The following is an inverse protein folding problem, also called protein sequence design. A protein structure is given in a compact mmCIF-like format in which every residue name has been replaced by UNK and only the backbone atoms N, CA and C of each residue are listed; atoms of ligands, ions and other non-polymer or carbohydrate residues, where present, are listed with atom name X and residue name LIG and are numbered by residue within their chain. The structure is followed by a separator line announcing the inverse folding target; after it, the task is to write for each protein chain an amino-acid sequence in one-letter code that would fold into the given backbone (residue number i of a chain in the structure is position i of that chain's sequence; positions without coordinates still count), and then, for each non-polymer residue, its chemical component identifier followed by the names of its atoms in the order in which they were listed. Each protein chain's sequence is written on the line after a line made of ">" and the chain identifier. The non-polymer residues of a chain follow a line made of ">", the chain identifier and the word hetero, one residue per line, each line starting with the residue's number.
data_IF_874715160714
#
_entry.id   IF_874715160714
#
_cell.length_a   1.000
_cell.length_b   1.000
_cell.length_c   1.000
_cell.angle_alpha   90.00
_cell.angle_beta   90.00
_cell.angle_gamma   90.00
#
_symmetry.space_group_name_H-M   'P 1'
#
loop_
_entity.id
_entity.type
_entity.pdbx_description
1 polymer ?
#
# COMPACT_ATOMS: atom_id res chain seq x y z
N UNK A 1 14.03 17.71 -49.20
CA UNK A 1 13.27 18.12 -48.18
C UNK A 1 12.58 17.16 -47.91
N UNK A 2 12.87 16.62 -46.81
CA UNK A 2 12.25 14.92 -46.38
C UNK A 2 10.88 16.13 -45.28
N UNK A 3 9.67 15.80 -45.22
CA UNK A 3 8.98 16.03 -44.32
C UNK A 3 9.15 15.46 -43.14
N UNK A 4 9.40 16.09 -41.95
CA UNK A 4 9.24 15.24 -40.73
C UNK A 4 7.70 15.00 -40.27
N UNK A 5 7.29 13.90 -40.50
CA UNK A 5 5.87 13.36 -39.78
C UNK A 5 6.34 13.53 -38.63
N UNK A 6 5.39 14.52 -37.85
CA UNK A 6 5.46 14.51 -36.20
C UNK A 6 4.22 14.06 -35.88
N UNK A 7 4.47 12.60 -35.29
CA UNK A 7 3.88 11.51 -35.06
C UNK A 7 3.49 11.93 -33.57
N UNK A 8 2.59 12.81 -33.52
CA UNK A 8 1.79 13.13 -32.40
C UNK A 8 0.80 12.05 -31.65
N UNK A 9 1.44 11.32 -31.63
CA UNK A 9 0.53 9.93 -30.44
C UNK A 9 -0.30 10.53 -29.50
N UNK A 10 -1.01 11.37 -29.54
CA UNK A 10 -2.12 11.66 -28.74
C UNK A 10 -2.72 10.28 -27.86
N UNK A 11 -2.08 9.36 -27.60
CA UNK A 11 -2.73 8.34 -26.62
C UNK A 11 -3.97 8.95 -25.60
N UNK A 12 -4.92 9.18 -26.69
CA UNK A 12 -6.20 9.54 -25.59
C UNK A 12 -6.29 8.59 -24.73
N UNK A 13 -6.18 7.90 -23.39
CA UNK A 13 -6.83 6.77 -22.72
C UNK A 13 -7.86 7.20 -22.55
N UNK A 14 -8.81 5.92 -23.60
CA UNK A 14 -10.05 5.20 -23.20
C UNK A 14 -10.71 5.15 -22.14
N UNK A 15 -11.03 5.84 -21.37
CA UNK A 15 -11.70 5.96 -19.75
C UNK A 15 -12.58 5.02 -19.72
N UNK A 16 -13.04 4.61 -21.11
CA UNK A 16 -14.08 3.54 -21.02
C UNK A 16 -13.71 2.44 -21.19
N UNK A 17 -12.77 2.19 -21.19
CA UNK A 17 -12.17 0.81 -21.21
C UNK A 17 -12.18 0.36 -19.98
N UNK A 18 -12.96 -1.01 -19.74
CA UNK A 18 -12.83 -1.11 -18.11
C UNK A 18 -11.79 -1.82 -17.71
N UNK A 19 -10.37 -1.89 -18.14
CA UNK A 19 -9.92 -2.77 -18.26
C UNK A 19 -8.38 -1.46 -17.92
N UNK A 20 -8.33 -0.30 -17.91
CA UNK A 20 -8.02 0.71 -17.34
C UNK A 20 -8.76 1.24 -16.24
N UNK A 21 -9.69 0.96 -16.26
CA UNK A 21 -10.64 1.71 -14.77
C UNK A 21 -10.08 0.44 -13.69
N UNK A 22 -10.03 -1.19 -13.93
CA UNK A 22 -9.32 -2.35 -12.97
C UNK A 22 -7.89 -1.47 -13.14
N UNK A 23 -6.82 -0.83 -13.69
CA UNK A 23 -5.41 -0.67 -13.57
C UNK A 23 -5.75 0.23 -12.96
N UNK A 24 -6.48 1.42 -12.90
CA UNK A 24 -6.74 2.66 -12.15
C UNK A 24 -6.71 2.22 -10.80
N UNK A 25 -7.68 1.49 -10.65
CA UNK A 25 -8.13 0.82 -8.66
C UNK A 25 -6.88 0.30 -8.35
N UNK A 26 -5.92 -1.11 -9.35
CA UNK A 26 -5.11 -1.00 -8.58
C UNK A 26 -3.80 -0.45 -7.96
N UNK A 27 -3.55 0.48 -9.20
CA UNK A 27 -2.28 1.70 -8.86
C UNK A 27 -2.70 2.33 -7.78
N UNK A 28 -4.09 2.90 -7.29
CA UNK A 28 -4.28 3.82 -6.62
C UNK A 28 -4.93 3.08 -5.10
N UNK A 29 -4.99 1.76 -5.11
CA UNK A 29 -5.32 0.74 -3.96
C UNK A 29 -4.70 1.11 -2.44
N UNK A 30 -3.19 1.96 -2.33
CA UNK A 30 -2.57 2.06 -1.16
C UNK A 30 -3.26 3.23 -0.98
N UNK A 31 -3.83 4.05 -1.53
CA UNK A 31 -4.26 5.11 -1.14
C UNK A 31 -5.94 5.47 -0.79
N UNK A 32 -6.51 4.20 -1.46
CA UNK A 32 -7.81 4.21 -1.31
C UNK A 32 -7.77 2.98 0.27
N UNK A 33 -7.03 1.97 0.54
CA UNK A 33 -6.76 1.38 1.57
C UNK A 33 -6.31 2.07 3.15
N UNK A 34 -5.28 3.32 2.57
CA UNK A 34 -5.48 4.63 4.00
C UNK A 34 -6.13 5.02 3.80
N UNK A 35 -7.10 5.84 3.17
CA UNK A 35 -8.34 6.45 3.63
C UNK A 35 -9.51 6.01 3.96
N UNK A 36 -9.89 4.42 3.63
CA UNK A 36 -10.36 3.19 4.35
C UNK A 36 -10.34 3.47 5.58
N UNK A 37 -8.98 3.09 5.84
CA UNK A 37 -8.36 2.71 7.43
C UNK A 37 -8.77 4.07 8.20
N UNK A 38 -8.13 4.97 7.57
CA UNK A 38 -8.71 6.35 8.13
C UNK A 38 -10.47 6.51 8.88
N UNK A 39 -11.30 6.31 7.43
CA UNK A 39 -12.65 6.27 8.35
C UNK A 39 -12.87 5.52 8.94
N UNK A 40 -12.25 3.94 8.93
CA UNK A 40 -13.19 3.35 9.98
C UNK A 40 -12.49 3.33 11.23
N UNK A 41 -11.14 4.00 11.68
CA UNK A 41 -10.61 5.04 12.90
C UNK A 41 -10.93 5.87 13.09
N UNK A 42 -11.71 6.42 12.56
CA UNK A 42 -12.01 8.08 12.83
C UNK A 42 -12.56 8.35 14.54
N UNK A 43 -13.54 7.43 14.99
CA UNK A 43 -14.32 7.61 15.93
C UNK A 43 -13.10 6.59 17.30
N UNK A 44 -12.20 6.53 16.92
CA UNK A 44 -11.46 5.57 17.79
C UNK A 44 -9.82 6.32 17.73
N UNK A 45 -9.99 7.24 18.72
CA UNK A 45 -8.74 8.06 18.10
C UNK A 45 -7.45 7.38 18.05
N UNK A 46 -7.55 6.83 19.31
CA UNK A 46 -5.64 6.03 19.45
C UNK A 46 -4.99 5.37 18.16
N UNK A 47 -6.32 4.39 17.62
CA UNK A 47 -6.22 3.27 16.89
C UNK A 47 -5.70 4.33 15.43
N UNK A 48 -6.28 5.68 15.22
CA UNK A 48 -6.33 6.44 14.24
C UNK A 48 -4.40 6.81 14.12
N UNK A 49 -4.52 7.55 15.58
CA UNK A 49 -2.99 8.11 15.52
C UNK A 49 -2.20 6.98 15.58
N UNK A 50 -2.12 6.38 16.06
CA UNK A 50 -0.97 4.62 16.08
C UNK A 50 -1.42 4.29 14.69
N UNK A 51 -2.28 4.02 13.79
CA UNK A 51 -2.28 3.78 12.40
C UNK A 51 -1.21 4.64 11.76
N UNK A 52 -1.76 6.36 11.61
CA UNK A 52 -1.14 7.16 10.79
C UNK A 52 0.59 7.12 11.35
N UNK A 53 0.88 7.08 12.74
CA UNK A 53 2.60 6.88 12.60
C UNK A 53 3.00 5.90 12.47
N UNK A 54 2.58 4.45 12.39
CA UNK A 54 2.94 3.24 11.85
C UNK A 54 3.11 3.10 10.58
N UNK A 55 1.63 3.79 9.77
CA UNK A 55 1.97 4.00 8.22
C UNK A 55 3.17 4.58 7.59
N UNK A 56 3.66 5.86 8.20
CA UNK A 56 4.35 6.67 8.06
C UNK A 56 6.10 5.59 8.43
N UNK A 57 6.09 4.77 9.63
CA UNK A 57 6.93 3.92 9.86
C UNK A 57 7.54 3.20 8.65
N UNK A 58 6.12 2.48 8.22
CA UNK A 58 5.87 0.93 7.21
C UNK A 58 6.65 1.97 5.65
N UNK A 59 5.94 2.63 5.66
CA UNK A 59 6.72 3.79 4.31
C UNK A 59 7.88 4.10 4.57
N UNK A 60 8.85 4.30 5.66
CA UNK A 60 10.22 4.03 6.16
C UNK A 60 10.78 3.03 5.88
N UNK A 61 10.49 2.11 6.51
CA UNK A 61 10.90 0.70 6.63
C UNK A 61 10.96 0.17 4.82
N UNK A 62 9.96 0.26 4.31
CA UNK A 62 9.74 -0.12 3.10
C UNK A 62 11.82 0.55 2.05
N UNK A 63 11.15 1.81 2.55
CA UNK A 63 12.80 2.60 1.64
C UNK A 63 14.39 1.99 2.24
N UNK A 64 14.31 1.59 3.58
CA UNK A 64 15.04 1.27 3.89
C UNK A 64 15.81 -0.41 3.83
N UNK A 65 14.54 -1.25 3.51
CA UNK A 65 14.77 -2.49 2.97
C UNK A 65 15.25 -2.27 1.37
N UNK A 66 14.44 -1.52 0.53
CA UNK A 66 14.93 -1.16 -0.62
C UNK A 66 16.47 -0.79 -0.85
N UNK A 67 17.12 -0.26 -0.31
CA UNK A 67 18.48 0.01 0.29
C UNK A 67 19.27 -0.90 0.65
N UNK A 68 18.81 -1.79 1.27
CA UNK A 68 19.65 -2.86 2.32
C UNK A 68 19.31 -4.23 1.13
N UNK A 69 18.33 -4.51 0.43
CA UNK A 69 18.32 -5.72 -0.37
C UNK A 69 18.62 -5.14 -1.82
N UNK A 70 18.85 -3.84 -2.56
CA UNK A 70 19.30 -3.51 -3.36
C UNK A 70 18.83 -4.46 -4.62
N UNK A 71 17.60 -5.17 -4.83
CA UNK A 71 17.30 -5.82 -5.87
C UNK A 71 16.69 -4.80 -6.72
N UNK A 72 17.13 -5.11 -8.06
CA UNK A 72 16.32 -4.28 -9.45
C UNK A 72 15.13 -4.41 -9.88
N UNK A 73 14.49 -3.56 -10.24
CA UNK A 73 13.45 -3.74 -10.99
C UNK A 73 13.53 -4.68 -12.21
N UNK A 74 12.70 -5.36 -12.92
CA UNK A 74 12.45 -5.96 -13.95
C UNK A 74 12.69 -4.83 -15.08
N UNK A 75 13.62 -4.74 -16.23
CA UNK A 75 13.97 -3.90 -17.08
C UNK A 75 13.03 -3.29 -17.73
N UNK A 76 12.30 -3.93 -18.27
CA UNK A 76 11.09 -3.85 -19.55
C UNK A 76 9.77 -3.38 -18.31
N UNK A 77 9.99 -2.92 -17.76
CA UNK A 77 8.70 -2.24 -16.88
C UNK A 77 8.24 -1.28 -17.53
N UNK A 78 6.45 -0.85 -17.11
CA UNK A 78 5.76 0.13 -17.89
C UNK A 78 5.34 1.13 -16.88
N UNK A 79 4.70 2.06 -17.54
CA UNK A 79 4.45 3.36 -16.75
C UNK A 79 2.61 3.37 -16.72
N UNK A 80 2.24 3.30 -15.96
CA UNK A 80 0.48 3.84 -15.98
C UNK A 80 0.33 5.23 -16.00
N UNK A 81 1.57 5.86 -15.15
CA UNK A 81 0.86 7.24 -15.22
C UNK A 81 2.32 8.32 -14.81
N UNK A 82 2.23 9.20 -15.30
CA UNK A 82 3.56 10.18 -15.82
C UNK A 82 4.37 10.46 -14.18
N UNK A 83 3.78 10.52 -13.12
CA UNK A 83 4.12 10.52 -11.63
C UNK A 83 5.52 9.47 -11.39
N UNK A 84 5.06 8.14 -11.86
CA UNK A 84 5.27 6.79 -11.65
C UNK A 84 7.25 7.26 -12.54
N UNK A 85 7.53 8.23 -13.28
CA UNK A 85 8.85 8.26 -13.49
C UNK A 85 9.63 7.92 -12.36
N UNK A 86 10.61 6.77 -12.54
CA UNK A 86 11.51 6.87 -11.45
C UNK A 86 12.35 7.38 -11.52
N UNK A 87 12.39 8.10 -10.37
CA UNK A 87 14.17 9.18 -10.53
C UNK A 87 14.99 8.26 -9.48
N UNK A 88 16.37 8.30 -9.72
CA UNK A 88 17.27 7.16 -8.95
C UNK A 88 17.50 6.47 -7.72
N UNK A 89 16.60 7.16 -7.32
CA UNK A 89 16.41 6.11 -5.71
C UNK A 89 15.24 4.88 -5.79
N UNK A 90 13.88 4.64 -6.42
CA UNK A 90 13.41 4.25 -7.20
C UNK A 90 14.09 2.99 -8.07
N UNK A 91 15.36 2.92 -8.48
CA UNK A 91 15.91 2.03 -8.88
C UNK A 91 15.60 0.27 -8.57
N UNK A 92 15.45 0.80 -6.99
CA UNK A 92 15.23 -0.70 -6.32
C UNK A 92 13.50 -1.22 -6.20
N UNK A 93 13.57 -2.60 -6.46
CA UNK A 93 12.07 -3.03 -6.56
C UNK A 93 11.39 -4.02 -5.39
N UNK A 94 12.61 -4.07 -4.35
CA UNK A 94 12.33 -4.80 -3.19
C UNK A 94 12.25 -4.35 -1.88
N UNK A 95 11.52 -4.48 -1.20
CA UNK A 95 10.16 -5.21 -1.25
C UNK A 95 8.93 -4.15 -2.40
N UNK A 96 7.84 -4.82 -2.80
CA UNK A 96 6.89 -3.88 -3.29
C UNK A 96 6.21 -2.68 -2.74
N UNK A 97 6.49 -1.38 -2.23
CA UNK A 97 5.56 -0.47 -1.80
C UNK A 97 4.53 -0.54 -1.77
N UNK A 98 3.84 -0.94 -2.69
CA UNK A 98 2.18 -1.00 -2.82
C UNK A 98 1.87 -2.65 -2.43
N UNK A 99 2.68 -3.34 -2.76
CA UNK A 99 2.12 -4.62 -1.77
C UNK A 99 2.30 -4.75 -0.14
N UNK A 100 3.11 -3.78 -0.09
CA UNK A 100 3.46 -3.56 1.88
C UNK A 100 2.47 -2.61 2.08
N UNK A 101 2.26 -1.67 1.59
CA UNK A 101 1.10 -0.72 2.12
C UNK A 101 -0.05 -0.98 2.34
N UNK A 102 -0.74 -1.66 1.29
CA UNK A 102 -1.77 -2.42 1.10
C UNK A 102 -2.04 -3.42 2.18
N UNK A 103 -1.24 -4.35 2.08
CA UNK A 103 -1.36 -5.75 3.17
C UNK A 103 -1.59 -5.09 4.46
N UNK A 104 -0.46 -3.88 4.88
CA UNK A 104 -0.63 -2.96 6.12
C UNK A 104 -2.10 -2.81 6.35
N UNK A 105 -2.39 -1.99 5.44
CA UNK A 105 -4.11 -1.34 5.84
C UNK A 105 -5.07 -2.43 5.86
N UNK A 106 -4.81 -3.31 4.95
CA UNK A 106 -5.84 -4.24 5.06
C UNK A 106 -6.10 -5.10 6.34
N UNK A 107 -4.75 -5.74 6.84
CA UNK A 107 -4.70 -6.63 7.80
C UNK A 107 -5.05 -5.66 9.39
N UNK A 108 -4.44 -4.53 9.66
CA UNK A 108 -4.33 -3.96 10.54
C UNK A 108 -6.15 -3.34 10.40
N UNK A 109 -7.05 -2.97 9.53
CA UNK A 109 -8.42 -2.68 9.46
C UNK A 109 -9.04 -4.00 9.76
N UNK A 110 -8.66 -5.32 9.25
CA UNK A 110 -9.54 -6.40 9.86
C UNK A 110 -9.22 -6.35 11.27
N UNK A 111 -8.16 -6.40 11.60
CA UNK A 111 -8.29 -6.55 13.34
C UNK A 111 -8.89 -5.94 14.06
N UNK A 112 -9.05 -4.15 13.63
CA UNK A 112 -9.66 -3.29 13.72
C UNK A 112 -11.26 -3.82 14.14
N UNK A 113 -11.82 -3.77 12.72
CA UNK A 113 -13.26 -3.96 12.72
C UNK A 113 -13.83 -5.58 12.99
N UNK A 114 -12.58 -6.77 12.88
CA UNK A 114 -13.36 -8.03 12.84
C UNK A 114 -14.69 -8.14 11.96
N UNK A 115 -14.50 -7.46 10.78
CA UNK A 115 -15.45 -7.46 9.62
C UNK A 115 -15.33 -8.97 8.57
N UNK A 116 -15.39 -9.80 8.21
CA UNK A 116 -15.24 -10.70 7.43
C UNK A 116 -15.38 -10.01 5.77
N UNK A 117 -16.50 -9.28 5.88
CA UNK A 117 -16.83 -8.92 4.56
C UNK A 117 -16.00 -7.66 4.63
N UNK A 118 -15.74 -7.04 5.10
CA UNK A 118 -15.03 -5.72 4.56
C UNK A 118 -13.69 -6.13 4.53
N UNK A 119 -13.48 -7.14 5.07
CA UNK A 119 -11.93 -8.13 4.60
C UNK A 119 -11.60 -8.82 3.20
N UNK A 120 -13.00 -9.07 2.90
CA UNK A 120 -12.81 -9.54 1.66
C UNK A 120 -12.70 -8.79 0.23
N UNK A 121 -13.82 -7.66 0.47
CA UNK A 121 -13.51 -6.80 -0.20
C UNK A 121 -12.42 -6.27 -0.65
N UNK A 122 -11.53 -5.37 0.90
CA UNK A 122 -10.21 -5.19 0.75
C UNK A 122 -9.12 -6.12 0.23
N UNK A 123 -9.23 -7.13 0.41
CA UNK A 123 -8.42 -8.04 0.27
C UNK A 123 -8.10 -8.36 -1.64
N UNK A 124 -9.58 -8.34 -2.03
CA UNK A 124 -10.14 -8.23 -3.33
C UNK A 124 -9.67 -6.93 -4.35
N UNK A 125 -9.57 -5.67 -3.41
CA UNK A 125 -8.70 -4.63 -4.06
C UNK A 125 -7.24 -4.84 -3.96
N UNK A 126 -6.68 -5.06 -2.57
CA UNK A 126 -5.05 -5.74 -2.62
C UNK A 126 -4.92 -6.91 -3.93
N UNK A 127 -5.29 -7.88 -4.14
CA UNK A 127 -5.16 -8.55 -5.44
C UNK A 127 -5.27 -7.47 -6.51
N UNK A 128 -6.18 -7.09 -6.88
CA UNK A 128 -6.18 -6.02 -8.22
C UNK A 128 -4.69 -5.22 -8.09
N UNK A 129 -4.26 -4.68 -6.55
CA UNK A 129 -3.15 -3.77 -7.22
C UNK A 129 -1.74 -4.58 -6.93
N UNK A 130 -1.91 -6.09 -6.47
CA UNK A 130 -0.54 -6.78 -7.22
C UNK A 130 -0.43 -7.86 -8.41
N UNK A 131 -1.76 -7.86 -9.09
CA UNK A 131 -2.07 -7.99 -10.33
C UNK A 131 -1.38 -6.75 -11.13
N UNK A 132 -1.94 -5.68 -11.03
CA UNK A 132 -1.39 -4.55 -11.84
C UNK A 132 0.10 -4.25 -11.36
N UNK A 133 0.21 -4.35 -10.54
CA UNK A 133 2.00 -3.94 -10.62
C UNK A 133 2.80 -5.01 -10.80
N UNK A 134 2.51 -6.29 -11.45
CA UNK A 134 2.90 -7.41 -11.82
C UNK A 134 2.69 -7.07 -13.47
N UNK A 135 1.26 -7.01 -13.66
CA UNK A 135 0.86 -6.85 -15.31
C UNK A 135 1.78 -5.42 -15.89
N UNK A 136 2.13 -4.50 -15.35
CA UNK A 136 3.15 -3.26 -15.79
C UNK A 136 4.42 -3.66 -15.15
N UNK A 137 4.79 -5.10 -15.30
CA UNK A 137 6.10 -4.98 -14.75
C UNK A 137 7.20 -4.06 -14.06
N UNK A 138 6.03 -3.83 -12.54
CA UNK A 138 7.28 -2.90 -12.37
C UNK A 138 8.26 -3.55 -10.70
N UNK A 139 7.22 -5.11 -10.60
CA UNK A 139 7.55 -5.67 -9.73
C UNK A 139 7.76 -7.34 -9.97
N UNK A 140 8.49 -8.27 -10.13
CA UNK A 140 8.84 -9.59 -9.73
C UNK A 140 7.50 -9.79 -8.92
N UNK A 141 7.15 -11.64 -9.16
CA UNK A 141 6.13 -12.19 -7.90
C UNK A 141 6.64 -11.84 -6.85
N UNK A 142 8.39 -12.35 -6.45
CA UNK A 142 8.94 -12.30 -5.30
C UNK A 142 9.04 -10.84 -4.56
N UNK A 143 9.15 -9.65 -5.30
CA UNK A 143 9.07 -8.45 -4.59
C UNK A 143 7.99 -8.50 -4.16
N UNK A 144 6.59 -8.71 -4.74
CA UNK A 144 5.21 -8.48 -4.24
C UNK A 144 4.67 -8.97 -3.04
N UNK A 145 5.57 -10.73 -2.93
CA UNK A 145 5.21 -11.34 -1.82
C UNK A 145 5.99 -10.87 -0.67
N UNK A 146 7.30 -10.70 -0.92
CA UNK A 146 7.89 -10.21 -0.13
C UNK A 146 7.29 -8.87 1.14
N UNK A 147 6.68 -7.89 -0.10
CA UNK A 147 6.13 -6.69 0.59
C UNK A 147 4.70 -6.86 1.28
N UNK A 148 4.00 -8.20 0.70
CA UNK A 148 2.90 -8.49 1.44
C UNK A 148 3.04 -8.68 2.75
N UNK A 149 3.95 -9.89 2.44
CA UNK A 149 4.44 -10.44 3.85
C UNK A 149 4.94 -9.88 4.95
N UNK A 150 5.85 -8.91 4.70
CA UNK A 150 5.93 -7.53 5.70
C UNK A 150 5.07 -6.21 6.02
N UNK A 151 4.14 -6.17 5.24
CA UNK A 151 3.08 -5.00 5.40
C UNK A 151 1.99 -5.89 6.58
N UNK A 152 1.85 -7.11 6.32
CA UNK A 152 0.94 -7.67 7.12
C UNK A 152 1.17 -8.50 8.40
N UNK A 153 2.61 -8.79 8.52
CA UNK A 153 3.18 -8.88 9.86
C UNK A 153 3.08 -7.22 10.60
N UNK A 154 3.55 -6.24 9.96
CA UNK A 154 3.79 -5.15 10.33
C UNK A 154 2.48 -4.42 10.99
N UNK A 155 1.12 -4.74 9.67
CA UNK A 155 0.10 -4.15 9.81
C UNK A 155 -0.73 -4.79 11.10
N UNK A 156 -0.61 -6.33 11.57
CA UNK A 156 -0.57 -7.00 12.85
C UNK A 156 -0.05 -6.60 14.26
N UNK A 157 1.13 -6.14 13.95
CA UNK A 157 2.60 -6.04 15.37
C UNK A 157 1.73 -4.42 15.61
N UNK A 158 1.47 -3.36 14.68
CA UNK A 158 0.62 -2.17 14.63
C UNK A 158 -0.18 -2.39 15.26
N UNK A 159 -1.15 -2.98 15.63
CA UNK A 159 -2.83 -3.32 16.11
C UNK A 159 -2.45 -3.93 17.53
N UNK A 160 -1.97 -4.53 17.52
CA UNK A 160 -0.95 -5.85 18.93
C UNK A 160 -0.40 -4.40 19.98
N UNK A 161 0.21 -3.87 19.37
CA UNK A 161 1.11 -2.57 20.04
C UNK A 161 -0.26 -1.37 20.45
N UNK A 162 -0.38 -1.03 19.87
CA UNK A 162 -1.79 -0.04 20.43
C UNK A 162 -2.98 -0.73 21.46
N UNK A 163 -3.26 -1.88 20.94
CA UNK A 163 -4.15 -2.85 21.83
C UNK A 163 -3.82 -3.03 23.24
N UNK A 164 -2.32 -3.39 23.35
CA UNK A 164 -1.58 -3.70 24.35
C UNK A 164 -1.84 -2.09 25.37
N UNK A 165 -1.17 -0.94 24.44
CA UNK A 165 -0.91 0.12 25.31
C UNK A 165 -2.43 0.76 26.00
N UNK A 166 -3.52 0.25 25.57
CA UNK A 166 -4.42 0.69 25.65
C UNK A 166 -5.21 -0.24 27.40
N UNK A 167 -5.28 -1.48 26.69
CA UNK A 167 -5.29 -1.87 27.87
C UNK A 167 -5.00 -1.75 29.18
N UNK A 168 -3.55 -1.18 29.15
CA UNK A 168 -2.19 -0.84 30.20
C UNK A 168 -2.90 0.29 31.05
N UNK A 169 -3.21 1.02 29.85
CA UNK A 169 -3.65 2.53 30.83
C UNK A 169 -4.67 2.41 31.29
N UNK A 170 -5.91 1.43 30.70
CA UNK A 170 -7.16 1.02 31.97
C UNK A 170 -6.83 0.71 32.69
N UNK A 171 -6.28 -0.16 33.20
CA UNK A 171 -5.22 -0.93 34.19
C UNK A 171 -4.97 0.25 35.40
N UNK A 172 -4.19 1.02 34.90
CA UNK A 172 -3.13 2.04 35.54
C UNK A 172 -4.51 3.10 36.24
N UNK A 173 -5.50 3.46 35.28
CA UNK A 173 -6.76 4.92 36.08
C UNK A 173 -7.00 4.64 37.11
N UNK A 174 -7.77 3.33 37.33
CA UNK A 174 -8.78 3.47 38.57
C UNK A 174 -7.73 3.18 40.19
N UNK A 175 -6.55 2.93 39.87
CA UNK A 175 -5.80 2.83 40.63
C UNK A 175 -5.28 4.34 41.44
N UNK A 176 -5.83 5.11 41.23
CA UNK A 176 -5.18 6.64 41.22
C UNK A 176 -6.26 7.58 41.56
N UNK A 177 -7.56 7.10 41.59
CA UNK A 177 -8.91 7.60 42.17
C UNK A 177 -9.25 7.04 43.43
N UNK A 178 -8.16 6.44 44.43
CA UNK A 178 -8.10 6.10 45.49
C UNK A 178 -7.32 7.37 46.66
#
# INVERSE_FOLDING_TARGET
>A
MEAEQNNNNNNNIDIRNPIIIIDGIGFYAPYLMFLTTIFYSWTRKMYLIGYLVFFAANTLLNKVLKITFREPRPTDYQIFADFEKTTGEEIFGMPSGHAQSVAFSITFLYLLTNSTTLFLITTFIGCICVYQRWKYRRHTIKQLVIGTFIGSIFGGMTYYIITKYLKTKNQIQPQIQI
#
